data_IF_810793938530
#
_entry.id   IF_810793938530
#
_cell.length_a   1.000
_cell.length_b   1.000
_cell.length_c   1.000
_cell.angle_alpha   90.00
_cell.angle_beta   90.00
_cell.angle_gamma   90.00
#
_symmetry.space_group_name_H-M   'P 1'
#
loop_
_entity.id
_entity.type
_entity.pdbx_description
1 polymer ?
#
# COMPACT_ATOMS: atom_id res chain seq x y z
N UNK A 1 -29.14 5.54 -30.71
CA UNK A 1 -30.01 5.72 -29.09
C UNK A 1 -29.74 4.79 -28.23
N UNK A 2 -29.38 5.63 -27.30
CA UNK A 2 -29.89 4.49 -25.54
C UNK A 2 -28.67 3.28 -25.75
N UNK A 3 -27.73 3.16 -24.97
CA UNK A 3 -27.70 3.50 -23.25
C UNK A 3 -26.68 4.13 -22.32
N UNK A 4 -26.73 5.27 -22.30
CA UNK A 4 -25.56 6.03 -21.08
C UNK A 4 -25.82 5.16 -19.80
N UNK A 5 -25.30 4.57 -19.32
CA UNK A 5 -25.41 4.06 -17.74
C UNK A 5 -23.96 3.12 -17.44
N UNK A 6 -23.17 3.71 -16.62
CA UNK A 6 -22.28 3.66 -15.85
C UNK A 6 -21.46 4.57 -14.63
N UNK A 7 -22.21 4.93 -13.91
CA UNK A 7 -22.45 6.20 -12.77
C UNK A 7 -20.90 5.38 -12.36
N UNK A 8 -20.07 6.16 -12.25
CA UNK A 8 -19.06 6.32 -10.83
C UNK A 8 -19.01 6.06 -9.48
N UNK A 9 -18.31 4.76 -9.27
CA UNK A 9 -18.20 4.18 -7.99
C UNK A 9 -17.26 3.28 -7.65
N UNK A 10 -17.17 2.36 -8.58
CA UNK A 10 -16.60 1.04 -8.47
C UNK A 10 -14.99 0.78 -9.05
N UNK A 11 -14.67 1.87 -9.66
CA UNK A 11 -13.29 1.29 -10.17
C UNK A 11 -11.86 0.22 -9.51
N UNK A 12 -12.35 0.69 -8.57
CA UNK A 12 -10.93 -0.61 -7.81
C UNK A 12 -11.59 -1.51 -7.67
N UNK A 13 -13.49 -2.59 -7.20
CA UNK A 13 -13.50 -3.43 -8.17
C UNK A 13 -13.74 -3.90 -9.08
N UNK A 14 -13.85 -3.34 -10.10
CA UNK A 14 -14.00 -3.87 -11.22
C UNK A 14 -12.51 -4.17 -11.88
N UNK A 15 -11.52 -3.88 -11.60
CA UNK A 15 -10.58 -4.65 -11.87
C UNK A 15 -10.39 -5.71 -11.68
N UNK A 16 -10.83 -5.75 -10.87
CA UNK A 16 -10.67 -7.67 -9.95
C UNK A 16 -12.14 -8.41 -10.56
N UNK A 17 -12.81 -7.68 -10.73
CA UNK A 17 -13.83 -8.69 -11.53
C UNK A 17 -14.52 -8.64 -12.97
N UNK A 18 -13.85 -7.64 -13.89
CA UNK A 18 -14.20 -8.07 -15.28
C UNK A 18 -12.63 -8.19 -15.85
N UNK A 19 -12.57 -9.68 -16.34
CA UNK A 19 -12.06 -10.14 -17.12
C UNK A 19 -11.86 -9.59 -18.70
N UNK A 20 -12.68 -8.82 -19.14
CA UNK A 20 -13.45 -8.50 -20.83
C UNK A 20 -12.72 -7.25 -20.94
N UNK A 21 -13.24 -6.09 -19.72
CA UNK A 21 -12.65 -5.12 -19.89
C UNK A 21 -11.05 -4.80 -19.87
N UNK A 22 -10.48 -5.94 -19.18
CA UNK A 22 -8.70 -5.73 -19.43
C UNK A 22 -8.45 -6.32 -20.68
N UNK A 23 -9.54 -7.22 -21.20
CA UNK A 23 -9.19 -7.48 -22.69
C UNK A 23 -9.40 -6.83 -23.35
N UNK A 24 -9.92 -5.80 -23.29
CA UNK A 24 -10.59 -4.84 -24.35
C UNK A 24 -9.17 -3.60 -24.77
N UNK A 25 -8.89 -2.87 -23.65
CA UNK A 25 -7.62 -2.39 -23.34
C UNK A 25 -6.54 -3.05 -23.73
N UNK A 26 -6.10 -3.86 -23.64
CA UNK A 26 -4.88 -5.29 -23.67
C UNK A 26 -4.52 -4.99 -24.96
N UNK A 27 -5.49 -5.77 -26.28
CA UNK A 27 -5.19 -5.49 -27.22
C UNK A 27 -4.79 -4.35 -27.82
N UNK A 28 -4.87 -2.99 -27.53
CA UNK A 28 -4.27 -1.81 -28.05
C UNK A 28 -2.22 -1.52 -27.66
N UNK A 29 -1.89 -2.28 -26.57
CA UNK A 29 -0.84 -1.64 -25.94
C UNK A 29 0.54 -2.55 -26.34
N UNK A 30 0.03 -3.57 -27.19
CA UNK A 30 1.32 -4.37 -27.98
C UNK A 30 2.36 -3.05 -28.79
N UNK A 31 3.19 -2.72 -28.05
CA UNK A 31 4.13 -2.16 -28.56
C UNK A 31 5.37 -2.90 -29.15
N UNK A 32 5.87 -3.55 -30.35
CA UNK A 32 6.75 -4.48 -30.53
C UNK A 32 8.29 -4.05 -30.04
N UNK A 33 8.52 -3.56 -29.15
CA UNK A 33 10.15 -3.23 -29.09
C UNK A 33 10.46 -3.45 -27.31
N UNK A 34 9.29 -3.46 -26.81
CA UNK A 34 9.59 -4.04 -25.14
C UNK A 34 10.08 -2.11 -24.43
N UNK A 35 9.96 -1.48 -25.10
CA UNK A 35 9.71 0.21 -24.58
C UNK A 35 8.52 0.06 -23.35
N UNK A 36 8.60 0.79 -22.20
CA UNK A 36 7.92 0.86 -21.15
C UNK A 36 6.45 2.04 -21.91
N UNK A 37 5.83 1.70 -22.70
CA UNK A 37 4.33 2.78 -23.37
C UNK A 37 3.51 2.78 -21.95
N UNK A 38 2.77 4.01 -22.28
CA UNK A 38 1.07 4.21 -21.09
C UNK A 38 0.57 3.46 -21.94
N UNK A 39 -0.55 2.57 -21.38
CA UNK A 39 -1.96 2.01 -22.05
C UNK A 39 -2.96 3.21 -22.27
N UNK A 40 -3.43 3.34 -23.52
CA UNK A 40 -4.07 3.93 -23.91
C UNK A 40 -5.26 4.37 -23.18
N UNK A 41 -5.47 5.58 -23.40
CA UNK A 41 -6.23 6.73 -22.42
C UNK A 41 -5.54 6.33 -20.85
N UNK A 42 -4.64 6.33 -21.01
CA UNK A 42 -3.91 6.42 -19.47
C UNK A 42 -4.73 5.66 -18.04
N UNK A 43 -5.41 4.77 -18.57
CA UNK A 43 -6.22 4.09 -17.84
C UNK A 43 -5.74 3.44 -16.45
N UNK A 44 -4.41 3.06 -16.58
CA UNK A 44 -3.48 3.00 -15.68
C UNK A 44 -2.92 3.83 -14.57
N UNK A 45 -3.40 5.32 -14.61
CA UNK A 45 -3.04 6.29 -13.72
C UNK A 45 -4.38 7.08 -13.27
N UNK A 46 -5.75 6.29 -14.04
CA UNK A 46 -7.15 6.20 -13.53
C UNK A 46 -6.81 5.24 -12.33
N UNK A 47 -6.43 3.82 -12.74
CA UNK A 47 -6.50 2.89 -11.50
C UNK A 47 -5.52 3.57 -10.18
N UNK A 48 -4.20 4.43 -10.65
CA UNK A 48 -3.55 4.38 -9.65
C UNK A 48 -4.74 5.72 -8.65
N UNK A 49 -5.16 6.62 -9.53
CA UNK A 49 -5.91 7.86 -8.51
C UNK A 49 -7.23 6.98 -7.89
N UNK A 50 -7.68 6.08 -8.21
CA UNK A 50 -8.87 5.42 -7.54
C UNK A 50 -8.64 4.49 -6.46
N UNK A 51 -7.41 4.21 -6.28
CA UNK A 51 -6.75 3.57 -5.14
C UNK A 51 -6.34 4.54 -4.14
N UNK A 52 -5.60 5.80 -4.23
CA UNK A 52 -5.32 6.96 -3.62
C UNK A 52 -6.87 7.60 -3.26
N UNK A 53 -7.30 7.87 -4.58
CA UNK A 53 -8.88 8.74 -3.55
C UNK A 53 -9.17 7.85 -2.08
N UNK A 54 -9.66 6.73 -2.95
CA UNK A 54 -10.36 5.83 -2.06
C UNK A 54 -9.45 5.53 -0.37
N UNK A 55 -7.96 5.30 -0.61
CA UNK A 55 -7.33 5.63 0.64
C UNK A 55 -7.35 6.96 1.51
N UNK A 56 -7.37 7.91 0.73
CA UNK A 56 -7.35 9.42 1.23
C UNK A 56 -8.86 9.28 2.11
N UNK A 57 -9.98 9.08 1.13
CA UNK A 57 -11.05 9.08 1.57
C UNK A 57 -11.49 8.43 3.19
N UNK A 58 -11.22 7.04 2.60
CA UNK A 58 -10.49 6.00 3.94
C UNK A 58 -10.18 6.75 5.03
N UNK A 59 -9.20 7.25 5.25
CA UNK A 59 -8.35 7.48 6.05
C UNK A 59 -9.06 8.94 6.93
N UNK A 60 -9.88 9.75 5.95
CA UNK A 60 -10.50 10.95 6.54
C UNK A 60 -11.71 10.52 7.21
N UNK A 61 -12.38 9.40 6.57
CA UNK A 61 -13.40 9.21 7.62
C UNK A 61 -13.54 8.44 8.58
N UNK A 62 -12.14 7.42 8.94
CA UNK A 62 -11.50 6.97 10.10
C UNK A 62 -11.26 7.75 11.10
N UNK A 63 -11.38 9.22 11.10
CA UNK A 63 -11.03 9.76 11.67
C UNK A 63 -11.82 11.66 11.95
N UNK A 64 -13.14 10.83 11.07
CA UNK A 64 -14.21 12.13 11.20
C UNK A 64 -14.42 12.12 12.97
N UNK A 65 -15.08 13.81 12.99
CA UNK A 65 -15.53 13.74 14.31
C UNK A 65 -17.34 12.78 14.28
N UNK A 66 -17.99 12.68 13.68
CA UNK A 66 -19.07 12.27 13.12
C UNK A 66 -18.79 10.52 13.32
N UNK A 67 -19.13 10.06 14.38
CA UNK A 67 -19.04 8.34 14.69
C UNK A 67 -19.50 7.52 13.67
N UNK A 68 -20.44 7.79 12.94
CA UNK A 68 -21.12 6.99 11.45
C UNK A 68 -19.80 7.28 10.63
N UNK A 69 -19.34 8.60 10.11
CA UNK A 69 -18.70 8.70 9.10
C UNK A 69 -17.25 7.76 9.59
N UNK A 70 -16.69 7.51 10.76
CA UNK A 70 -15.82 6.66 11.02
C UNK A 70 -15.82 4.99 11.01
N UNK A 71 -17.34 4.97 11.12
CA UNK A 71 -17.54 3.12 10.95
C UNK A 71 -17.66 3.17 9.43
N UNK A 72 -17.89 3.80 8.89
CA UNK A 72 -17.85 4.00 7.53
C UNK A 72 -16.62 3.66 7.13
N UNK A 73 -15.64 4.70 7.69
CA UNK A 73 -14.25 4.81 7.10
C UNK A 73 -13.57 3.11 7.64
N UNK A 74 -13.79 2.69 8.75
CA UNK A 74 -13.40 0.92 8.83
C UNK A 74 -14.02 0.06 7.83
N UNK A 75 -15.56 0.37 7.66
CA UNK A 75 -15.95 -0.60 6.79
C UNK A 75 -15.22 0.28 5.21
N UNK A 76 -14.80 0.82 5.11
CA UNK A 76 -14.22 1.29 3.41
C UNK A 76 -12.88 0.48 3.60
N UNK A 77 -12.32 0.60 5.09
CA UNK A 77 -10.91 0.19 5.02
C UNK A 77 -11.06 -1.76 5.36
N UNK A 78 -12.13 -2.31 5.90
CA UNK A 78 -12.44 -3.47 5.45
C UNK A 78 -12.49 -4.07 4.16
N UNK A 79 -13.42 -3.20 3.22
CA UNK A 79 -13.63 -3.72 1.75
C UNK A 79 -12.46 -3.04 1.03
N UNK A 80 -11.55 -2.35 1.62
CA UNK A 80 -9.91 -2.63 0.85
C UNK A 80 -9.14 -4.03 1.06
N UNK A 81 -9.09 -4.48 2.28
CA UNK A 81 -8.63 -5.56 2.35
C UNK A 81 -9.36 -6.75 2.07
N UNK A 82 -10.19 -7.05 1.90
CA UNK A 82 -11.33 -7.74 1.53
C UNK A 82 -11.07 -7.28 -0.59
N UNK A 83 -11.11 -6.35 -1.09
CA UNK A 83 -10.90 -6.35 -2.83
C UNK A 83 -9.52 -6.55 -2.66
N UNK A 84 -8.30 -6.68 -1.85
CA UNK A 84 -7.25 -7.64 -2.04
C UNK A 84 -7.04 -8.92 -1.93
N UNK A 85 -7.93 -9.68 -1.06
CA UNK A 85 -8.28 -10.97 -0.94
C UNK A 85 -9.05 -11.76 -2.08
N UNK A 86 -9.86 -10.79 -2.90
CA UNK A 86 -10.80 -10.84 -3.82
C UNK A 86 -9.62 -10.83 -5.08
N UNK A 87 -8.79 -9.95 -5.33
CA UNK A 87 -7.50 -9.84 -6.47
C UNK A 87 -7.11 -11.37 -6.31
N UNK A 88 -6.66 -11.81 -4.88
CA UNK A 88 -5.64 -12.48 -4.89
C UNK A 88 -6.46 -14.39 -5.24
N UNK A 89 -7.91 -14.49 -4.70
CA UNK A 89 -8.51 -15.76 -4.66
C UNK A 89 -9.06 -15.71 -5.76
N UNK A 90 -9.60 -14.47 -6.55
CA UNK A 90 -10.23 -14.50 -7.89
C UNK A 90 -9.56 -14.58 -9.18
N UNK A 91 -8.61 -13.35 -9.58
CA UNK A 91 -7.71 -13.04 -10.55
C UNK A 91 -6.21 -13.57 -10.41
N UNK A 92 -5.83 -13.80 -9.38
CA UNK A 92 -3.92 -14.27 -9.41
C UNK A 92 -4.47 -16.06 -9.28
N UNK A 93 -4.92 -16.82 -8.70
CA UNK A 93 -5.53 -18.21 -8.70
C UNK A 93 -6.30 -18.06 -10.23
N UNK A 94 -6.62 -17.78 -10.82
CA UNK A 94 -7.35 -17.96 -12.09
C UNK A 94 -6.44 -17.98 -13.09
N UNK A 95 -5.24 -17.22 -13.00
CA UNK A 95 -3.99 -16.66 -14.07
C UNK A 95 -3.18 -17.73 -14.31
N UNK A 96 -3.01 -18.58 -13.51
CA UNK A 96 -2.22 -19.61 -13.05
C UNK A 96 -0.72 -19.35 -13.00
N UNK A 97 -0.49 -18.12 -12.76
CA UNK A 97 0.52 -17.56 -12.21
C UNK A 97 1.76 -17.91 -10.85
N UNK A 98 0.86 -18.57 -10.30
CA UNK A 98 1.63 -19.19 -8.64
C UNK A 98 1.80 -20.60 -8.89
N UNK A 99 1.08 -21.65 -10.37
CA UNK A 99 1.87 -22.92 -10.88
C UNK A 99 3.22 -22.31 -12.16
N UNK A 100 2.86 -21.31 -12.62
CA UNK A 100 3.91 -21.02 -13.49
C UNK A 100 4.47 -19.34 -12.98
N UNK A 101 4.93 -19.04 -12.45
CA UNK A 101 5.79 -18.64 -11.99
C UNK A 101 6.86 -17.72 -13.14
N UNK A 102 7.71 -16.25 -13.24
CA UNK A 102 8.88 -16.12 -13.81
C UNK A 102 9.26 -17.05 -13.24
N UNK A 103 10.60 -16.94 -14.46
CA UNK A 103 11.78 -18.36 -13.37
C UNK A 103 12.46 -17.62 -12.22
N UNK A 104 12.93 -18.31 -11.54
CA UNK A 104 13.77 -17.57 -10.43
C UNK A 104 14.69 -17.21 -10.89
N UNK A 105 15.49 -16.14 -10.48
CA UNK A 105 16.66 -15.48 -10.45
C UNK A 105 17.63 -15.77 -9.50
N UNK A 106 17.14 -16.10 -8.04
CA UNK A 106 17.43 -16.30 -6.88
C UNK A 106 16.83 -17.21 -6.10
N UNK A 107 16.93 -18.12 -4.84
CA UNK A 107 16.23 -19.42 -4.30
C UNK A 107 14.70 -18.95 -3.44
N UNK A 108 15.50 -17.16 -3.25
CA UNK A 108 14.75 -16.33 -2.70
C UNK A 108 12.77 -16.38 -3.12
N UNK A 109 13.26 -16.37 -4.49
CA UNK A 109 12.00 -16.05 -5.88
C UNK A 109 11.09 -17.28 -5.28
N UNK A 110 11.32 -18.39 -4.74
CA UNK A 110 10.68 -19.81 -4.75
C UNK A 110 9.60 -19.22 -3.79
N UNK A 111 9.83 -18.84 -2.91
CA UNK A 111 9.00 -18.46 -1.63
C UNK A 111 8.13 -17.26 -1.85
N UNK A 112 7.73 -16.82 -2.95
CA UNK A 112 7.18 -15.80 -3.64
C UNK A 112 5.58 -16.02 -3.73
N UNK A 113 5.39 -17.51 -4.53
CA UNK A 113 3.74 -17.90 -4.26
C UNK A 113 3.62 -18.28 -3.26
N UNK A 114 4.07 -18.26 -2.15
CA UNK A 114 3.50 -18.61 -0.95
C UNK A 114 3.22 -17.38 0.03
N UNK A 115 4.71 -16.57 -0.10
CA UNK A 115 3.83 -14.87 0.27
C UNK A 115 3.01 -14.66 -0.05
N UNK A 116 2.45 -14.54 -1.52
CA UNK A 116 1.09 -14.46 -1.95
C UNK A 116 0.14 -14.86 -1.38
N UNK A 117 0.22 -16.09 -1.27
CA UNK A 117 -1.00 -17.12 -0.19
C UNK A 117 -1.25 -16.79 1.08
N UNK A 118 0.05 -16.44 1.90
CA UNK A 118 -0.24 -16.03 3.58
C UNK A 118 -0.78 -14.35 3.28
N UNK A 119 -0.25 -13.25 2.44
CA UNK A 119 -1.08 -12.13 2.03
C UNK A 119 -2.60 -12.51 1.72
N UNK A 120 -2.71 -12.78 1.09
CA UNK A 120 -4.26 -12.77 0.71
C UNK A 120 -5.03 -13.84 1.77
N UNK A 121 -4.41 -14.35 2.47
CA UNK A 121 -4.81 -14.89 3.86
C UNK A 121 -4.70 -13.83 4.69
N UNK A 122 -4.26 -13.13 5.42
CA UNK A 122 -4.19 -12.19 6.42
C UNK A 122 -5.23 -11.37 5.75
N UNK A 123 -5.32 -10.68 4.11
CA UNK A 123 -6.13 -9.97 3.59
C UNK A 123 -7.35 -9.83 3.92
N UNK A 124 -7.48 -10.83 3.58
CA UNK A 124 -8.91 -11.77 3.87
C UNK A 124 -9.44 -11.80 5.71
N UNK A 125 -8.69 -12.15 6.42
CA UNK A 125 -8.99 -12.26 8.13
C UNK A 125 -8.76 -10.82 8.14
N UNK A 126 -7.97 -9.75 7.94
CA UNK A 126 -7.87 -8.24 8.45
C UNK A 126 -9.57 -7.54 7.83
N UNK A 127 -9.54 -7.79 6.75
CA UNK A 127 -11.24 -7.14 6.02
C UNK A 127 -11.98 -7.93 6.77
N UNK A 128 -12.42 -9.15 6.95
CA UNK A 128 -13.49 -9.66 7.64
C UNK A 128 -13.42 -9.26 9.64
N UNK A 129 -12.43 -8.99 10.24
CA UNK A 129 -11.96 -8.69 11.21
C UNK A 129 -12.70 -7.02 11.19
N UNK A 130 -11.79 -6.32 10.60
CA UNK A 130 -12.60 -4.52 10.44
C UNK A 130 -13.59 -4.58 9.92
N UNK A 131 -14.80 -5.67 8.92
CA UNK A 131 -16.33 -5.55 8.55
C UNK A 131 -16.99 -5.72 10.33
N UNK A 132 -16.43 -6.46 11.23
CA UNK A 132 -16.76 -6.92 12.21
C UNK A 132 -17.20 -5.21 13.22
N UNK A 133 -15.64 -5.03 13.18
CA UNK A 133 -15.62 -3.74 14.22
C UNK A 133 -16.41 -2.82 13.22
N UNK A 134 -16.26 -2.24 12.20
CA UNK A 134 -16.92 -1.06 11.41
C UNK A 134 -18.51 -1.61 11.75
N UNK A 135 -19.44 -2.32 11.96
CA UNK A 135 -20.28 -2.76 12.27
C UNK A 135 -20.57 -2.77 13.71
N UNK A 136 -19.81 -2.89 14.88
CA UNK A 136 -19.95 -2.90 15.78
C UNK A 136 -20.16 -0.99 16.28
N UNK A 137 -18.97 -1.09 15.45
CA UNK A 137 -18.61 0.84 15.73
C UNK A 137 -19.84 1.69 15.44
N UNK A 138 -21.23 0.94 14.35
CA UNK A 138 -22.21 1.47 13.89
C UNK A 138 -23.21 1.93 15.34
N UNK A 139 -23.23 1.35 15.83
CA UNK A 139 -24.04 1.46 17.57
C UNK A 139 -22.99 2.64 18.23
N UNK A 140 -22.15 3.00 18.12
CA UNK A 140 -21.73 3.94 18.74
C UNK A 140 -21.77 5.55 18.44
N UNK A 141 -22.18 6.10 19.52
CA UNK A 141 -22.22 7.87 19.61
C UNK A 141 -21.51 8.71 19.90
N UNK A 142 -20.66 8.23 20.16
CA UNK A 142 -19.50 9.65 20.77
C UNK A 142 -18.45 10.08 19.69
N UNK A 143 -18.73 11.62 20.14
CA UNK A 143 -17.71 12.16 18.68
C UNK A 143 -16.27 12.10 19.21
N UNK A 144 -15.71 11.82 17.98
CA UNK A 144 -14.30 12.18 18.32
C UNK A 144 -13.66 13.84 18.00
N UNK A 145 -13.50 14.62 19.20
CA UNK A 145 -12.64 15.66 18.81
C UNK A 145 -11.09 15.34 18.75
N UNK A 146 -10.66 16.07 17.44
CA UNK A 146 -9.54 16.26 17.50
C UNK A 146 -8.83 17.88 17.15
N UNK A 147 -7.78 17.97 17.86
CA UNK A 147 -7.17 18.93 17.38
C UNK A 147 -6.30 19.05 16.12
N UNK A 148 -5.92 19.92 15.18
CA UNK A 148 -5.40 20.08 14.18
C UNK A 148 -4.05 19.57 14.08
N UNK A 149 -2.73 19.71 15.09
CA UNK A 149 -1.94 19.47 15.49
C UNK A 149 -2.11 18.29 16.75
N UNK A 150 -0.75 17.90 16.69
CA UNK A 150 -0.60 16.81 18.09
C UNK A 150 -0.73 17.77 19.75
N UNK A 151 -1.39 16.76 20.40
CA UNK A 151 -1.28 17.33 21.34
C UNK A 151 -0.14 16.52 22.33
N UNK A 152 0.07 16.35 24.02
CA UNK A 152 0.85 15.78 24.53
C UNK A 152 0.28 14.35 24.60
N UNK A 153 -0.93 14.08 24.82
CA UNK A 153 -1.15 12.90 24.79
C UNK A 153 -1.92 12.13 23.63
N UNK A 154 -1.98 12.75 22.34
CA UNK A 154 -2.57 12.49 21.24
C UNK A 154 -2.11 13.15 19.74
N UNK A 155 -1.96 12.03 18.60
CA UNK A 155 -1.97 12.95 17.45
C UNK A 155 -3.34 13.48 17.31
N UNK A 156 -2.31 14.61 16.61
CA UNK A 156 -3.61 15.87 15.82
C UNK A 156 -4.28 15.18 14.57
N UNK A 157 -5.40 15.64 13.99
CA UNK A 157 -6.24 15.17 13.14
C UNK A 157 -5.09 15.11 11.46
N UNK A 158 -4.06 16.21 11.48
CA UNK A 158 -2.90 15.88 10.20
C UNK A 158 -2.30 14.91 10.15
N UNK A 159 -1.99 14.48 11.65
CA UNK A 159 -0.48 13.82 11.92
C UNK A 159 -1.50 12.16 11.61
N UNK A 160 -2.79 11.79 12.19
CA UNK A 160 -3.39 10.73 11.51
C UNK A 160 -3.33 10.43 10.05
N UNK A 161 -4.33 11.41 9.78
CA UNK A 161 -4.55 11.83 8.23
C UNK A 161 -3.27 11.13 7.74
N UNK A 162 -2.29 11.98 7.67
CA UNK A 162 -0.81 11.27 6.98
C UNK A 162 -0.19 9.79 7.19
N UNK A 163 -0.26 9.67 8.47
CA UNK A 163 -0.07 8.15 8.74
C UNK A 163 -1.12 7.05 8.10
N UNK A 164 -2.34 7.05 8.40
CA UNK A 164 -3.52 6.20 7.81
C UNK A 164 -3.48 6.03 6.17
N UNK A 165 -2.98 7.16 5.89
CA UNK A 165 -3.09 7.32 3.93
C UNK A 165 -2.23 6.79 3.59
N UNK A 166 -0.70 6.99 4.29
CA UNK A 166 0.07 6.17 4.10
C UNK A 166 0.35 4.79 4.27
N UNK A 167 -0.61 4.66 5.33
CA UNK A 167 -0.27 3.11 5.75
C UNK A 167 -1.35 2.11 4.77
N UNK A 168 -2.47 2.82 4.73
CA UNK A 168 -3.18 2.08 3.26
C UNK A 168 -2.45 1.99 2.13
N UNK A 169 -2.03 2.90 1.59
CA UNK A 169 -1.21 2.68 -0.09
C UNK A 169 -0.04 1.57 0.33
N UNK A 170 0.45 2.32 1.54
CA UNK A 170 1.83 0.93 1.97
C UNK A 170 1.89 -0.51 1.96
N UNK A 171 0.72 -0.49 2.57
CA UNK A 171 0.17 -2.09 2.98
C UNK A 171 -0.56 -2.70 1.24
N UNK A 172 -0.96 -1.79 0.66
CA UNK A 172 -1.94 -2.27 -0.51
C UNK A 172 -0.27 -2.59 -1.50
N UNK A 173 0.56 -2.08 -1.33
CA UNK A 173 1.91 -1.99 -1.89
C UNK A 173 2.98 -3.65 -1.57
N UNK A 174 2.71 -4.30 -0.41
CA UNK A 174 3.27 -5.02 0.10
C UNK A 174 2.92 -6.51 -1.50
N UNK A 175 1.61 -6.87 -1.35
CA UNK A 175 0.97 -7.18 -2.31
C UNK A 175 1.00 -7.14 -3.74
N UNK A 176 1.48 -6.27 -3.97
CA UNK A 176 1.58 -5.46 -5.66
C UNK A 176 3.24 -5.93 -5.78
N UNK A 177 3.97 -5.43 -4.79
CA UNK A 177 6.09 -5.80 -5.44
C UNK A 177 6.29 -7.12 -4.87
N UNK A 178 5.66 -7.95 -4.35
CA UNK A 178 5.39 -9.40 -4.54
C UNK A 178 4.82 -10.02 -5.46
N UNK A 179 3.68 -9.70 -6.44
CA UNK A 179 3.53 -10.03 -7.61
C UNK A 179 4.05 -9.52 -8.62
N UNK A 180 3.82 -8.17 -8.84
CA UNK A 180 5.08 -7.50 -9.57
C UNK A 180 5.98 -8.50 -9.99
N UNK A 181 6.69 -9.46 -8.87
CA UNK A 181 8.30 -9.75 -9.11
C UNK A 181 8.13 -10.97 -9.47
N UNK A 182 7.03 -11.83 -9.88
CA UNK A 182 6.68 -12.99 -10.57
C UNK A 182 5.94 -13.26 -11.63
N UNK A 183 5.12 -12.10 -12.03
CA UNK A 183 4.50 -11.93 -14.16
C UNK A 183 5.48 -12.34 -14.46
N UNK A 184 5.09 -13.28 -15.12
CA UNK A 184 5.80 -13.97 -16.35
C UNK A 184 6.53 -12.70 -17.48
N UNK A 185 7.47 -12.69 -18.44
CA UNK A 185 7.52 -11.51 -18.96
C UNK A 185 6.58 -12.03 -20.37
N UNK A 186 5.55 -10.95 -21.30
CA UNK A 186 5.13 -11.05 -22.24
C UNK A 186 3.89 -11.28 -21.66
N UNK A 187 3.59 -10.99 -20.46
CA UNK A 187 1.94 -10.90 -20.02
C UNK A 187 1.45 -9.68 -20.32
N UNK A 188 0.50 -9.57 -20.69
CA UNK A 188 -0.33 -8.59 -20.91
C UNK A 188 -0.51 -7.31 -19.82
N UNK A 189 -1.12 -7.33 -19.24
CA UNK A 189 -1.11 -6.27 -18.11
C UNK A 189 0.00 -5.90 -17.04
N UNK A 190 1.01 -6.42 -17.55
CA UNK A 190 2.78 -6.59 -16.72
C UNK A 190 3.00 -5.13 -16.52
N UNK A 191 2.55 -4.22 -18.21
CA UNK A 191 3.23 -2.92 -17.82
C UNK A 191 2.34 -2.03 -17.08
N UNK A 192 0.96 -2.25 -17.35
CA UNK A 192 0.26 -1.10 -16.62
C UNK A 192 0.52 -1.53 -15.22
N UNK A 193 0.78 -2.98 -14.57
CA UNK A 193 0.83 -3.00 -13.38
C UNK A 193 2.08 -2.51 -12.64
N UNK A 194 3.31 -2.63 -13.42
CA UNK A 194 4.38 -1.82 -13.25
C UNK A 194 4.05 -0.44 -13.24
N UNK A 195 2.90 0.26 -13.79
CA UNK A 195 3.16 2.03 -13.50
C UNK A 195 2.26 1.99 -12.71
N UNK A 196 1.45 1.39 -12.35
CA UNK A 196 0.56 1.69 -11.40
C UNK A 196 0.89 1.31 -10.06
N UNK A 197 2.06 0.48 -9.94
CA UNK A 197 2.43 -0.09 -8.81
C UNK A 197 3.97 1.14 -8.16
N UNK A 198 4.43 1.76 -9.55
CA UNK A 198 5.69 2.61 -9.57
C UNK A 198 5.29 4.20 -9.10
N UNK A 199 3.41 4.60 -9.53
CA UNK A 199 2.85 5.64 -9.60
C UNK A 199 2.57 5.86 -8.02
N UNK A 200 2.16 4.60 -7.11
CA UNK A 200 1.81 4.73 -6.15
C UNK A 200 3.04 4.62 -5.18
N UNK A 201 4.02 3.80 -5.41
CA UNK A 201 5.00 4.49 -4.69
C UNK A 201 6.32 5.67 -4.45
N UNK A 202 5.82 6.35 -5.57
CA UNK A 202 6.25 7.82 -5.54
C UNK A 202 4.99 8.34 -4.85
N UNK A 203 4.01 8.09 -4.86
CA UNK A 203 2.91 9.03 -3.71
C UNK A 203 3.10 9.06 -2.40
N UNK A 204 3.73 7.80 -1.79
CA UNK A 204 3.81 6.85 -1.08
C UNK A 204 5.25 8.09 -0.11
N UNK A 205 6.15 8.02 -1.07
CA UNK A 205 7.40 8.80 -0.94
C UNK A 205 7.08 10.29 -0.50
N UNK A 206 6.04 11.03 -1.61
CA UNK A 206 6.09 12.50 -1.19
C UNK A 206 4.49 12.43 -0.21
N UNK A 207 4.35 11.59 0.36
CA UNK A 207 3.01 11.70 1.54
C UNK A 207 4.02 11.71 2.73
N UNK A 208 5.35 10.21 2.91
CA UNK A 208 6.41 10.92 3.54
C UNK A 208 7.25 11.54 4.20
N UNK A 209 7.77 12.41 2.65
CA UNK A 209 7.92 13.73 2.73
C UNK A 209 7.14 14.90 3.66
N UNK A 210 5.75 14.88 3.18
CA UNK A 210 5.03 16.35 3.70
C UNK A 210 4.82 15.64 5.04
N UNK A 211 4.73 14.38 5.39
CA UNK A 211 4.81 13.87 7.05
C UNK A 211 5.59 14.57 7.74
N UNK A 212 7.40 14.27 7.23
CA UNK A 212 8.48 14.17 8.02
C UNK A 212 8.45 16.22 7.86
N UNK A 213 8.02 16.83 7.18
CA UNK A 213 7.88 18.54 7.16
C UNK A 213 6.47 18.36 8.10
N UNK A 214 5.98 18.15 8.24
CA UNK A 214 4.04 18.55 9.53
C UNK A 214 5.28 17.98 10.97
N UNK A 215 5.65 16.94 10.74
CA UNK A 215 6.43 16.25 12.42
C UNK A 215 7.80 17.51 12.66
N UNK A 216 8.64 18.30 12.08
CA UNK A 216 8.95 19.26 12.24
C UNK A 216 8.62 20.29 12.85
N UNK A 217 7.59 20.63 12.73
CA UNK A 217 6.29 21.93 13.06
C UNK A 217 5.55 21.29 13.98
N UNK A 218 5.18 20.02 14.32
CA UNK A 218 4.63 19.65 15.58
C UNK A 218 5.10 18.91 16.56
N UNK A 219 4.73 18.92 17.70
CA UNK A 219 5.93 18.07 18.78
C UNK A 219 5.15 16.38 18.69
N UNK A 220 5.46 15.48 18.53
CA UNK A 220 5.12 14.13 18.83
C UNK A 220 4.39 13.92 20.17
N UNK A 221 3.33 13.32 20.28
CA UNK A 221 3.21 12.66 21.68
C UNK A 221 4.25 11.94 22.47
N UNK A 222 4.67 12.20 23.58
CA UNK A 222 5.94 11.13 23.74
C UNK A 222 4.96 9.65 24.16
N UNK A 223 6.29 8.86 23.59
CA UNK A 223 6.32 7.22 24.13
C UNK A 223 5.19 7.25 25.80
N UNK A 224 4.34 5.56 25.81
CA UNK A 224 3.71 5.56 26.79
C UNK A 224 4.73 5.59 28.01
N UNK A 225 4.71 5.89 29.21
CA UNK A 225 5.54 5.86 30.32
C UNK A 225 5.43 4.58 30.68
N UNK A 226 4.17 4.15 30.63
CA UNK A 226 3.87 2.60 30.74
C UNK A 226 4.72 1.32 30.54
N UNK A 227 5.37 1.76 28.79
CA UNK A 227 6.68 0.82 28.27
C UNK A 227 7.78 0.10 29.27
N UNK A 228 8.51 -0.74 29.18
CA UNK A 228 9.71 -1.10 29.61
C UNK A 228 10.76 -0.14 28.58
N UNK A 229 11.64 0.09 29.47
CA UNK A 229 12.86 0.57 28.28
C UNK A 229 13.46 0.11 27.69
N UNK A 230 13.71 -1.49 27.01
CA UNK A 230 13.47 -2.01 26.26
C UNK A 230 12.39 -2.13 25.16
N UNK A 231 10.93 -2.04 25.60
CA UNK A 231 9.91 -1.95 24.54
C UNK A 231 10.06 -0.66 24.09
N UNK A 232 9.99 0.36 25.27
CA UNK A 232 10.54 2.27 24.33
C UNK A 232 11.90 1.91 23.08
N UNK A 233 12.72 1.39 23.44
CA UNK A 233 13.90 1.26 22.50
C UNK A 233 13.29 0.60 21.31
N UNK A 234 12.88 -0.70 21.50
CA UNK A 234 12.21 -1.53 20.15
C UNK A 234 11.57 -0.48 19.44
N UNK A 235 10.18 -0.04 20.03
CA UNK A 235 9.65 0.89 19.53
C UNK A 235 9.88 2.39 18.34
N UNK A 236 10.90 2.90 19.61
CA UNK A 236 11.83 3.43 18.35
C UNK A 236 12.47 3.13 17.52
N UNK A 237 13.29 1.87 17.42
CA UNK A 237 14.13 1.29 16.21
C UNK A 237 13.12 1.27 14.86
N UNK A 238 11.95 0.17 15.55
CA UNK A 238 10.44 0.13 14.32
C UNK A 238 10.21 1.23 14.09
N UNK A 239 10.08 2.19 14.45
CA UNK A 239 9.70 3.15 13.69
C UNK A 239 10.52 4.05 12.74
N UNK A 240 12.35 4.23 13.43
CA UNK A 240 12.77 4.88 12.54
C UNK A 240 13.19 4.08 11.57
N UNK A 241 13.25 2.87 11.46
CA UNK A 241 12.88 1.42 10.74
C UNK A 241 12.62 1.81 9.34
N UNK A 242 11.01 2.05 9.76
CA UNK A 242 9.83 1.85 8.73
C UNK A 242 9.81 3.64 8.25
N UNK A 243 10.42 4.28 8.90
CA UNK A 243 10.86 5.83 8.07
C UNK A 243 11.78 5.26 6.95
N UNK A 244 12.78 4.91 7.39
CA UNK A 244 14.26 4.40 6.75
C UNK A 244 13.35 3.63 5.58
N UNK A 245 12.89 2.44 5.55
CA UNK A 245 12.00 1.78 4.54
C UNK A 245 10.90 2.72 3.31
N UNK A 246 10.36 3.61 3.95
CA UNK A 246 9.47 4.53 3.33
C UNK A 246 9.88 5.56 1.90
N UNK A 247 11.10 5.31 2.66
CA UNK A 247 12.43 5.90 1.91
C UNK A 247 12.83 5.49 0.77
N UNK A 248 13.69 4.03 1.52
CA UNK A 248 14.28 3.24 0.75
C UNK A 248 13.87 2.38 -0.36
N UNK A 249 12.89 2.04 -0.32
CA UNK A 249 12.08 1.89 -0.97
C UNK A 249 11.39 2.08 -2.62
N UNK A 250 10.72 3.35 -2.25
CA UNK A 250 10.78 4.00 -3.42
C UNK A 250 12.13 4.40 -4.42
N UNK A 251 13.31 5.07 -3.59
CA UNK A 251 14.59 5.52 -4.13
C UNK A 251 15.14 3.78 -5.04
N UNK A 252 14.98 3.35 -4.36
CA UNK A 252 16.24 1.52 -4.66
C UNK A 252 15.11 1.34 -6.04
N UNK A 253 13.31 1.43 -6.24
CA UNK A 253 12.91 0.75 -7.01
C UNK A 253 13.26 2.03 -8.50
N UNK A 254 13.18 3.31 -8.35
CA UNK A 254 13.10 4.03 -9.27
C UNK A 254 14.59 4.54 -9.91
N UNK A 255 15.61 4.15 -9.02
CA UNK A 255 17.27 3.95 -9.49
C UNK A 255 17.00 2.44 -9.93
N UNK A 256 16.29 1.28 -9.93
CA UNK A 256 16.71 0.13 -10.67
C UNK A 256 15.90 0.08 -11.65
N UNK A 257 14.65 1.01 -11.83
CA UNK A 257 13.89 1.41 -12.58
C UNK A 257 14.89 2.54 -13.75
N UNK A 258 15.46 3.53 -13.65
CA UNK A 258 16.43 3.71 -14.36
C UNK A 258 17.71 3.49 -14.87
N UNK A 259 18.07 2.36 -14.27
CA UNK A 259 19.25 1.40 -14.81
C UNK A 259 18.63 0.35 -15.57
N UNK A 260 17.34 0.50 -15.87
CA UNK A 260 16.62 -0.44 -16.66
C UNK A 260 16.47 0.41 -18.14
N UNK A 261 16.91 1.78 -18.20
CA UNK A 261 16.20 2.55 -18.82
C UNK A 261 15.01 3.22 -19.57
N UNK A 262 14.07 2.45 -18.25
CA UNK A 262 13.00 3.18 -18.56
C UNK A 262 12.07 3.88 -17.86
N UNK A 263 11.74 4.76 -18.40
CA UNK A 263 10.67 5.95 -17.57
C UNK A 263 9.73 5.38 -16.31
N UNK A 264 9.61 6.62 -15.40
CA UNK A 264 8.92 6.30 -14.10
C UNK A 264 7.86 7.23 -14.17
N UNK A 265 6.48 6.81 -13.99
CA UNK A 265 5.08 7.38 -14.48
C UNK A 265 4.93 7.97 -12.95
N UNK A 266 4.42 9.08 -13.05
CA UNK A 266 3.69 9.97 -11.86
C UNK A 266 2.07 9.84 -12.15
N UNK A 267 1.70 9.43 -12.16
CA UNK A 267 0.42 10.22 -13.05
C UNK A 267 0.52 10.40 -14.72
N UNK A 268 0.00 11.36 -14.60
CA UNK A 268 0.22 12.52 -16.22
C UNK A 268 2.03 12.65 -16.12
N UNK A 269 2.56 12.54 -15.51
CA UNK A 269 4.36 13.07 -15.27
C UNK A 269 4.93 11.94 -15.58
N UNK A 270 6.00 12.48 -16.31
CA UNK A 270 7.31 11.22 -16.83
C UNK A 270 8.50 11.87 -15.94
N UNK A 271 8.66 10.82 -15.21
CA UNK A 271 10.81 11.07 -15.04
C UNK A 271 11.15 10.29 -15.56
N UNK A 272 12.15 10.72 -16.48
CA UNK A 272 13.57 10.20 -17.07
C UNK A 272 14.00 9.49 -16.18
N UNK A 273 14.75 8.48 -17.28
CA UNK A 273 15.96 7.94 -16.07
C UNK A 273 17.26 8.87 -16.11
N UNK A 274 17.42 8.80 -14.50
CA UNK A 274 18.31 9.25 -14.39
C UNK A 274 19.74 9.35 -14.74
N UNK A 275 20.10 7.40 -15.45
CA UNK A 275 21.15 7.07 -15.37
C UNK A 275 21.09 6.46 -17.03
N UNK A 276 22.54 5.77 -17.48
CA UNK A 276 22.46 5.28 -18.68
C UNK A 276 22.43 3.46 -18.40
N UNK A 277 21.57 2.67 -19.18
CA UNK A 277 21.43 1.48 -18.95
C UNK A 277 22.31 0.79 -18.49
N UNK A 278 22.11 -0.10 -17.52
CA UNK A 278 23.10 -0.94 -16.84
C UNK A 278 22.86 -2.19 -15.95
N UNK A 279 23.50 -3.36 -17.07
CA UNK A 279 22.77 -4.49 -16.04
C UNK A 279 23.30 -4.69 -14.98
N UNK A 280 24.63 -4.43 -14.22
CA UNK A 280 24.99 -4.27 -13.18
C UNK A 280 24.36 -3.94 -11.92
N UNK A 281 24.16 -2.05 -12.41
CA UNK A 281 23.04 -1.13 -11.55
C UNK A 281 21.53 -1.87 -11.80
N UNK A 282 20.79 -2.83 -12.44
CA UNK A 282 19.74 -3.17 -12.49
C UNK A 282 19.90 -4.41 -11.25
N UNK A 283 20.84 -5.08 -11.68
CA UNK A 283 20.93 -6.30 -10.50
C UNK A 283 20.95 -5.86 -9.16
N UNK A 284 21.91 -4.92 -8.56
CA UNK A 284 22.52 -4.19 -7.73
C UNK A 284 21.43 -3.63 -7.22
N UNK A 285 20.50 -2.86 -7.43
CA UNK A 285 19.25 -2.56 -6.85
C UNK A 285 18.36 -3.00 -6.80
N UNK A 286 17.99 -4.23 -7.58
CA UNK A 286 17.23 -5.04 -7.50
C UNK A 286 17.25 -5.70 -6.45
N UNK A 287 18.44 -6.33 -6.22
CA UNK A 287 19.26 -7.05 -4.93
C UNK A 287 18.15 -6.16 -3.84
N UNK A 288 18.19 -5.11 -3.84
CA UNK A 288 17.96 -4.01 -2.56
C UNK A 288 16.06 -4.45 -2.85
N UNK A 289 15.88 -4.00 -3.63
CA UNK A 289 14.49 -3.44 -4.03
C UNK A 289 13.27 -4.44 -3.62
N UNK A 290 14.15 -5.85 -4.50
CA UNK A 290 13.11 -7.05 -4.56
C UNK A 290 13.41 -8.06 -3.45
N UNK A 291 14.42 -7.93 -2.43
CA UNK A 291 14.78 -9.05 -1.79
C UNK A 291 15.26 -8.60 -0.34
N UNK A 292 16.12 -7.73 -0.10
CA UNK A 292 17.00 -7.13 1.08
C UNK A 292 15.70 -6.32 1.47
N UNK A 293 15.27 -5.24 1.22
CA UNK A 293 14.49 -4.38 2.14
C UNK A 293 13.17 -4.39 2.32
N UNK A 294 12.23 -5.75 0.82
CA UNK A 294 10.94 -6.12 1.18
C UNK A 294 10.80 -6.95 2.40
N UNK A 295 11.99 -7.89 2.74
CA UNK A 295 11.83 -9.13 3.64
C UNK A 295 11.99 -8.29 5.16
N UNK A 296 13.02 -7.37 5.14
CA UNK A 296 13.72 -6.84 6.39
C UNK A 296 12.61 -6.28 6.72
N UNK A 297 11.93 -5.63 5.76
CA UNK A 297 10.33 -4.14 5.89
C UNK A 297 9.22 -5.43 6.83
N UNK A 298 9.08 -6.95 6.05
CA UNK A 298 8.00 -8.00 6.63
C UNK A 298 8.32 -7.95 7.97
N UNK A 299 9.52 -8.43 8.02
CA UNK A 299 9.74 -8.45 9.92
C UNK A 299 9.65 -7.06 10.69
N UNK A 300 9.82 -6.05 10.15
CA UNK A 300 9.87 -5.07 10.86
C UNK A 300 8.28 -4.34 11.28
N UNK A 301 7.53 -4.57 9.95
CA UNK A 301 5.93 -3.82 9.94
C UNK A 301 5.30 -5.10 10.51
N UNK A 302 5.83 -6.54 10.70
CA UNK A 302 5.32 -7.60 11.67
C UNK A 302 5.47 -7.36 13.04
N UNK A 303 6.37 -6.74 13.41
CA UNK A 303 6.67 -6.31 14.89
C UNK A 303 6.25 -5.34 15.20
N UNK A 304 5.73 -4.01 14.41
CA UNK A 304 5.18 -2.62 14.38
C UNK A 304 3.54 -3.25 14.40
N UNK A 305 2.99 -3.94 14.10
CA UNK A 305 1.65 -4.29 14.38
C UNK A 305 1.28 -5.41 15.00
N UNK A 306 2.17 -6.19 15.36
CA UNK A 306 2.06 -7.44 16.63
C UNK A 306 2.29 -5.94 18.25
N UNK A 307 3.41 -5.46 18.36
CA UNK A 307 4.05 -4.90 19.22
C UNK A 307 2.81 -4.11 19.42
N UNK A 308 1.43 -3.35 18.80
CA UNK A 308 0.77 -2.93 19.31
C UNK A 308 -0.64 -3.79 19.64
N UNK A 309 -0.44 -4.21 18.92
CA UNK A 309 -1.66 -5.54 19.19
C UNK A 309 -1.75 -5.77 20.54
N UNK A 310 -0.34 -6.36 20.92
CA UNK A 310 0.24 -6.86 22.16
C UNK A 310 0.00 -5.86 23.18
N UNK A 311 0.43 -4.69 23.16
CA UNK A 311 0.08 -3.87 24.01
C UNK A 311 -0.84 -3.30 24.27
N UNK A 312 -1.94 -3.40 23.21
CA UNK A 312 -3.71 -2.99 23.35
C UNK A 312 -4.36 -4.14 24.15
N UNK A 313 -3.93 -5.34 23.67
CA UNK A 313 -5.01 -6.58 24.27
C UNK A 313 -4.35 -7.51 25.10
N UNK A 314 -2.81 -7.55 25.40
CA UNK A 314 -1.76 -8.33 26.22
C UNK A 314 -1.89 -7.27 27.02
N UNK A 315 -0.98 -6.84 27.18
CA UNK A 315 -0.27 -5.67 28.46
C UNK A 315 -1.75 -4.74 28.88
N UNK A 316 -2.84 -4.31 28.14
CA UNK A 316 -3.60 -3.73 28.69
C UNK A 316 -3.41 -2.38 28.37
N UNK A 317 -2.76 -1.77 27.76
CA UNK A 317 -2.10 -0.55 27.71
C UNK A 317 -2.97 0.33 26.30
N UNK A 318 -4.29 0.80 26.77
CA UNK A 318 -5.31 1.08 25.57
C UNK A 318 -4.47 2.11 24.70
N UNK A 319 -3.78 3.10 25.58
CA UNK A 319 -3.20 4.45 24.62
C UNK A 319 -2.13 3.84 23.21
N UNK A 320 -1.75 2.45 23.30
CA UNK A 320 -0.88 2.24 22.53
C UNK A 320 -1.61 2.05 20.60
N UNK A 321 -2.83 1.90 20.78
CA UNK A 321 -3.40 1.77 19.58
C UNK A 321 -4.60 3.39 19.49
N UNK A 322 -5.42 3.80 20.71
CA UNK A 322 -6.15 4.77 20.81
C UNK A 322 -5.02 6.24 20.82
N UNK A 323 -4.01 6.55 20.48
CA UNK A 323 -3.44 7.32 19.85
C UNK A 323 -3.74 8.15 18.80
N UNK A 324 -3.63 6.71 17.67
CA UNK A 324 -3.58 6.58 16.51
C UNK A 324 -5.18 6.15 15.70
N UNK A 325 -5.76 5.91 16.79
CA UNK A 325 -7.66 4.98 16.45
C UNK A 325 -8.71 6.44 17.09
N UNK A 326 -9.84 6.28 16.53
CA UNK A 326 -10.96 6.91 17.56
C UNK A 326 -11.48 5.90 18.61
#
# INVERSE_FOLDING_TARGET
MNNLKWTYVGVVVLLAIEPALASEAINLSAGNDGSATRIENDLDSWIALAIVVTSLVTAWCMNAVSPKARSFGTILASLGCLAVAAWFFLFVLGTGILENPKPNQTPLDSAKPTLLWLQGLIALAAGLFLLLLGIRQSGEDKALELKTENDPERYGRVSRLLHWSTAMLFITMIPMGTFASIIPEGTDYRNAYYVVHKTIGVLVFVLLATRLIWNLRTRRPALAESLKPVERKLAHGVHVALYGFLIALPVTGFVMTSFHGYPTFFFIWELPPLWAPSDTGTVVWGLFHKYLLPYVLYITLGAHILGALKHHYIDKHPQAIKRMVG
#
